data_IF_492547038246
#
_entry.id   IF_492547038246
#
_cell.length_a   1.000
_cell.length_b   1.000
_cell.length_c   1.000
_cell.angle_alpha   90.00
_cell.angle_beta   90.00
_cell.angle_gamma   90.00
#
_symmetry.space_group_name_H-M   'P 1'
#
loop_
_entity.id
_entity.type
_entity.pdbx_description
1 polymer ?
#
# COMPACT_ATOMS: atom_id res chain seq x y z
N UNK A 1 -24.98 11.68 -11.88
CA UNK A 1 -25.42 11.44 -12.72
C UNK A 1 -24.17 11.96 -13.57
N UNK A 2 -23.29 11.27 -14.05
CA UNK A 2 -21.83 11.71 -14.59
C UNK A 2 -22.78 12.75 -15.99
N UNK A 3 -22.39 13.92 -16.35
CA UNK A 3 -22.41 14.44 -17.64
C UNK A 3 -21.77 14.26 -19.02
N UNK A 4 -20.74 13.37 -18.79
CA UNK A 4 -20.09 13.49 -20.16
C UNK A 4 -20.05 11.44 -20.41
N UNK A 5 -20.90 10.98 -19.98
CA UNK A 5 -21.21 9.68 -20.30
C UNK A 5 -19.38 8.85 -20.77
N UNK A 6 -18.11 9.26 -19.73
CA UNK A 6 -16.81 9.16 -20.36
C UNK A 6 -16.42 7.92 -19.45
N UNK A 7 -16.15 7.10 -20.24
CA UNK A 7 -15.96 5.79 -19.60
C UNK A 7 -13.88 5.81 -19.27
N UNK A 8 -13.60 5.59 -18.46
CA UNK A 8 -11.91 5.60 -17.84
C UNK A 8 -11.24 4.21 -18.50
N UNK A 9 -10.72 3.90 -18.83
CA UNK A 9 -9.75 2.35 -19.07
C UNK A 9 -8.81 3.04 -18.47
N UNK A 10 -8.53 1.55 -17.27
CA UNK A 10 -6.92 1.87 -16.43
C UNK A 10 -6.19 0.40 -17.46
N UNK A 11 -5.08 0.57 -17.89
CA UNK A 11 -4.24 -0.21 -18.33
C UNK A 11 -3.22 -0.57 -17.87
N UNK A 12 -2.86 -1.80 -16.73
CA UNK A 12 -1.84 -2.04 -15.97
C UNK A 12 -0.92 -3.26 -16.53
N UNK A 13 0.10 -3.01 -15.90
CA UNK A 13 1.49 -4.30 -15.76
C UNK A 13 1.98 -4.21 -14.68
N UNK A 14 2.53 -5.15 -13.93
CA UNK A 14 3.55 -5.07 -12.72
C UNK A 14 4.16 -3.90 -12.91
N UNK A 15 4.32 -3.51 -14.22
CA UNK A 15 5.78 -2.64 -14.24
C UNK A 15 5.34 -1.07 -14.48
N UNK A 16 4.11 -1.14 -15.39
CA UNK A 16 3.41 0.33 -15.53
C UNK A 16 2.16 0.87 -14.98
N UNK A 17 1.32 1.62 -14.92
CA UNK A 17 -0.01 2.01 -15.15
C UNK A 17 0.00 2.94 -15.98
N UNK A 18 -1.18 2.77 -17.28
CA UNK A 18 -1.28 4.01 -18.26
C UNK A 18 -2.86 3.86 -18.25
N UNK A 19 -3.40 4.66 -18.75
CA UNK A 19 -4.74 4.93 -18.91
C UNK A 19 -5.73 5.72 -20.34
N UNK A 20 -6.69 5.27 -20.77
CA UNK A 20 -7.01 6.35 -22.04
C UNK A 20 -8.94 6.49 -21.50
N UNK A 21 -9.17 7.43 -22.13
CA UNK A 21 -10.83 7.79 -22.25
C UNK A 21 -11.47 7.55 -23.54
N UNK A 22 -12.31 7.22 -23.20
CA UNK A 22 -13.57 6.89 -24.23
C UNK A 22 -14.71 7.34 -24.51
N UNK A 23 -14.98 8.22 -24.83
CA UNK A 23 -16.51 9.00 -25.11
C UNK A 23 -17.87 8.10 -25.87
N UNK A 24 -17.18 7.15 -26.76
CA UNK A 24 -18.06 6.63 -28.11
C UNK A 24 -17.70 4.97 -28.07
N UNK A 25 -18.98 4.42 -27.89
CA UNK A 25 -18.84 3.08 -27.77
C UNK A 25 -18.41 2.61 -29.77
N UNK A 26 -16.87 2.56 -29.69
CA UNK A 26 -16.54 2.06 -31.25
C UNK A 26 -15.25 1.79 -30.86
N UNK A 27 -14.38 0.86 -31.80
CA UNK A 27 -12.84 0.67 -31.59
C UNK A 27 -11.90 1.53 -31.34
N UNK A 28 -11.16 1.58 -30.45
CA UNK A 28 -10.24 2.30 -30.10
C UNK A 28 -8.77 1.40 -29.87
N UNK A 29 -8.10 1.85 -30.36
CA UNK A 29 -6.67 1.16 -30.00
C UNK A 29 -5.70 2.11 -28.69
N UNK A 30 -5.07 1.08 -28.20
CA UNK A 30 -4.46 1.90 -27.18
C UNK A 30 -2.66 1.55 -27.36
N UNK A 31 -1.40 2.76 -28.05
CA UNK A 31 -0.09 2.36 -28.80
C UNK A 31 0.33 2.40 -27.35
N UNK A 32 1.44 1.54 -27.28
CA UNK A 32 2.28 1.72 -26.47
C UNK A 32 3.84 2.00 -27.17
N UNK A 33 4.08 2.59 -26.98
CA UNK A 33 5.22 3.17 -27.88
C UNK A 33 6.69 2.68 -27.78
N UNK A 34 6.81 2.41 -26.25
CA UNK A 34 8.12 1.84 -25.42
C UNK A 34 7.56 0.93 -24.12
N UNK A 35 8.53 -0.54 -24.35
CA UNK A 35 8.27 -0.71 -22.82
C UNK A 35 9.29 -0.48 -22.24
N UNK A 36 9.50 -0.55 -20.67
CA UNK A 36 9.69 0.33 -19.65
C UNK A 36 11.34 -0.89 -19.39
N UNK A 37 11.40 -2.26 -19.56
CA UNK A 37 12.25 -3.13 -19.24
C UNK A 37 11.78 -4.50 -20.34
N UNK A 38 12.79 -5.43 -20.66
CA UNK A 38 12.58 -6.60 -21.46
C UNK A 38 11.51 -7.47 -21.06
N UNK A 39 11.52 -7.34 -19.28
CA UNK A 39 11.35 -7.95 -18.52
C UNK A 39 9.00 -8.02 -18.40
N UNK A 40 9.25 -6.72 -18.97
CA UNK A 40 7.41 -6.06 -19.18
C UNK A 40 6.77 -6.64 -20.67
N UNK A 41 7.79 -6.96 -21.45
CA UNK A 41 7.34 -7.42 -22.81
C UNK A 41 7.34 -8.81 -22.74
N UNK A 42 8.10 -9.78 -22.13
CA UNK A 42 7.86 -10.48 -21.51
C UNK A 42 6.76 -11.25 -20.99
N UNK A 43 6.66 -10.23 -20.17
CA UNK A 43 5.52 -10.28 -18.85
C UNK A 43 3.73 -10.35 -19.49
N UNK A 44 3.99 -9.67 -20.10
CA UNK A 44 2.29 -9.26 -21.42
C UNK A 44 2.77 -10.10 -22.00
N UNK A 45 3.87 -10.66 -23.08
CA UNK A 45 3.39 -12.04 -24.05
C UNK A 45 2.94 -13.33 -23.29
N UNK A 46 3.22 -13.02 -22.37
CA UNK A 46 2.78 -14.47 -21.35
C UNK A 46 1.43 -14.22 -20.49
N UNK A 47 1.15 -13.05 -19.64
CA UNK A 47 -0.19 -12.78 -19.30
C UNK A 47 -1.26 -12.14 -19.73
N UNK A 48 -0.44 -11.08 -20.53
CA UNK A 48 -1.42 -9.78 -21.29
C UNK A 48 -1.17 -8.76 -20.50
N UNK A 49 -2.03 -7.77 -20.58
CA UNK A 49 -2.38 -6.39 -20.09
C UNK A 49 -3.65 -6.56 -19.00
N UNK A 50 -3.38 -6.01 -17.92
CA UNK A 50 -4.79 -6.29 -17.12
C UNK A 50 -5.49 -5.02 -17.62
N UNK A 51 -6.66 -4.79 -17.82
CA UNK A 51 -7.67 -3.73 -18.43
C UNK A 51 -8.66 -3.55 -17.53
N UNK A 52 -8.85 -2.67 -16.39
CA UNK A 52 -9.85 -2.22 -15.69
C UNK A 52 -10.93 -0.86 -16.11
N UNK A 53 -12.12 -1.68 -16.63
CA UNK A 53 -13.00 -0.38 -16.93
C UNK A 53 -13.59 0.57 -15.66
N UNK A 54 -12.74 1.98 -15.10
CA UNK A 54 -13.80 3.09 -14.80
C UNK A 54 -14.98 3.41 -15.17
N UNK A 55 -16.18 2.88 -14.40
CA UNK A 55 -17.29 3.76 -15.65
C UNK A 55 -17.62 5.08 -15.23
N UNK A 56 -18.34 5.50 -16.03
CA UNK A 56 -19.32 6.94 -15.81
C UNK A 56 -19.53 7.11 -14.65
N UNK A 57 -19.18 8.10 -13.97
CA UNK A 57 -19.59 8.33 -12.32
C UNK A 57 -18.51 8.14 -11.27
N UNK A 58 -17.58 7.50 -11.73
CA UNK A 58 -16.37 6.76 -10.59
C UNK A 58 -15.07 8.49 -10.26
N UNK A 59 -15.75 9.40 -10.70
CA UNK A 59 -14.91 10.84 -10.09
C UNK A 59 -14.98 10.61 -8.89
N UNK A 60 -15.78 10.37 -7.63
CA UNK A 60 -15.53 10.20 -6.37
C UNK A 60 -13.96 9.25 -6.02
N UNK A 61 -13.63 8.09 -6.82
CA UNK A 61 -12.93 7.33 -7.13
C UNK A 61 -11.64 8.06 -7.04
N UNK A 62 -11.63 8.82 -8.24
CA UNK A 62 -10.74 9.53 -8.98
C UNK A 62 -10.06 9.82 -7.72
N UNK A 63 -10.96 10.81 -7.18
CA UNK A 63 -10.88 12.25 -6.14
C UNK A 63 -9.99 11.38 -4.73
N UNK A 64 -10.71 9.93 -4.34
CA UNK A 64 -9.94 9.12 -3.73
C UNK A 64 -8.73 9.09 -4.11
N UNK A 65 -8.62 8.12 -5.30
CA UNK A 65 -6.67 7.96 -5.16
C UNK A 65 -5.77 9.31 -5.48
N UNK A 66 -6.36 10.48 -5.18
CA UNK A 66 -5.53 11.86 -4.57
C UNK A 66 -4.97 11.66 -3.39
N UNK A 67 -5.95 11.01 -2.13
CA UNK A 67 -5.88 10.80 -0.92
C UNK A 67 -4.78 9.81 -0.53
N UNK A 68 -5.32 8.36 -1.63
CA UNK A 68 -4.62 7.31 -1.22
C UNK A 68 -3.47 7.06 -2.05
N UNK A 69 -2.72 7.58 -3.38
CA UNK A 69 -1.74 7.43 -3.89
C UNK A 69 -0.64 8.02 -3.09
N UNK A 70 -0.77 9.11 -2.35
CA UNK A 70 0.47 9.79 -1.48
C UNK A 70 1.40 8.69 -0.48
N UNK A 71 0.07 7.72 -0.03
CA UNK A 71 0.09 7.08 1.45
C UNK A 71 1.63 6.08 0.91
N UNK A 72 1.60 5.61 -0.28
CA UNK A 72 2.77 4.92 -0.43
C UNK A 72 4.24 5.36 -1.21
N UNK A 73 4.28 6.76 -0.93
CA UNK A 73 5.53 7.73 -1.07
C UNK A 73 6.21 7.33 -0.01
N UNK A 74 7.86 7.21 0.12
CA UNK A 74 8.57 6.57 1.67
C UNK A 74 9.12 7.86 1.52
N UNK A 75 9.28 9.00 1.45
CA UNK A 75 9.33 10.66 1.84
C UNK A 75 8.75 10.97 2.75
N UNK A 76 9.17 12.45 3.30
CA UNK A 76 8.51 12.84 4.07
C UNK A 76 6.74 13.13 4.18
N UNK A 77 6.96 13.46 2.61
CA UNK A 77 5.24 14.09 1.90
C UNK A 77 4.93 12.59 2.15
N UNK A 78 5.06 11.66 1.85
CA UNK A 78 4.30 10.61 2.28
C UNK A 78 4.01 10.29 3.64
N UNK A 79 4.92 10.34 4.52
CA UNK A 79 5.00 10.46 6.04
C UNK A 79 3.54 11.18 6.82
N UNK A 80 3.56 12.71 5.85
CA UNK A 80 2.64 13.68 6.54
C UNK A 80 1.39 13.12 6.00
N UNK A 81 1.41 12.78 4.45
CA UNK A 81 0.11 12.25 3.80
C UNK A 81 -0.81 10.71 4.66
N UNK A 82 0.24 10.08 5.25
CA UNK A 82 -0.41 9.27 6.37
C UNK A 82 -0.79 9.64 7.23
N UNK A 83 -0.25 10.49 8.01
CA UNK A 83 -0.86 11.23 8.98
C UNK A 83 -2.27 11.96 8.87
N UNK A 84 -1.87 13.23 8.09
CA UNK A 84 -3.24 13.28 7.36
C UNK A 84 -4.58 12.79 7.41
N UNK A 85 -4.26 11.49 6.73
CA UNK A 85 -5.06 10.82 6.29
C UNK A 85 -5.54 9.83 7.36
N UNK A 86 -5.19 9.25 8.24
CA UNK A 86 -5.70 9.07 9.80
C UNK A 86 -6.30 9.91 10.39
N UNK A 87 -6.05 11.02 10.51
CA UNK A 87 -6.39 12.37 11.36
C UNK A 87 -7.95 12.61 10.30
N UNK A 88 -8.13 12.89 9.24
CA UNK A 88 -8.74 13.21 8.03
C UNK A 88 -10.38 11.68 8.52
N UNK A 89 -9.58 10.50 8.43
CA UNK A 89 -10.59 9.34 8.22
C UNK A 89 -10.88 8.52 9.55
N UNK A 90 -9.90 8.81 10.39
CA UNK A 90 -10.22 8.13 11.95
C UNK A 90 -10.51 9.45 12.84
N UNK A 91 -9.99 10.60 12.89
CA UNK A 91 -9.82 11.63 13.46
C UNK A 91 -8.56 10.87 14.49
N UNK A 92 -7.47 10.03 14.26
CA UNK A 92 -6.62 9.78 15.51
C UNK A 92 -5.24 11.05 14.98
N UNK A 93 -4.74 10.97 15.82
CA UNK A 93 -3.37 12.04 16.19
C UNK A 93 -2.29 10.95 16.58
N UNK A 94 -1.33 11.35 15.67
CA UNK A 94 0.11 10.66 16.42
C UNK A 94 0.99 11.57 16.66
N UNK A 95 1.41 12.05 17.81
CA UNK A 95 2.18 12.45 18.54
C UNK A 95 3.59 11.99 18.56
N UNK A 96 4.96 12.84 18.01
CA UNK A 96 6.16 12.57 17.99
C UNK A 96 6.46 12.39 19.71
N UNK A 97 7.16 11.59 20.20
CA UNK A 97 7.48 11.15 21.25
C UNK A 97 8.44 11.86 21.51
N UNK A 98 9.05 12.63 23.02
CA UNK A 98 9.81 13.74 23.25
C UNK A 98 11.23 12.35 23.21
N UNK A 99 12.09 13.06 22.65
CA UNK A 99 13.48 12.15 22.87
C UNK A 99 14.03 12.05 24.13
N UNK A 100 14.97 10.49 24.62
CA UNK A 100 14.76 9.46 23.46
C UNK A 100 14.29 8.47 23.08
N UNK A 101 13.85 8.20 22.07
CA UNK A 101 13.47 7.05 21.76
C UNK A 101 13.60 5.82 21.77
N UNK A 102 14.09 5.49 23.25
CA UNK A 102 14.52 3.82 23.28
C UNK A 102 13.80 3.42 24.25
N UNK A 103 12.99 1.97 23.57
CA UNK A 103 12.52 1.29 25.35
C UNK A 103 13.48 0.23 25.43
N UNK A 104 14.03 0.33 26.29
CA UNK A 104 14.72 -1.17 26.80
C UNK A 104 13.45 -2.29 27.27
N UNK A 105 13.81 -2.79 26.46
CA UNK A 105 13.43 -4.33 26.92
C UNK A 105 14.15 -5.46 26.92
N UNK A 106 14.66 -6.08 27.87
CA UNK A 106 15.12 -7.55 28.35
C UNK A 106 14.74 -8.61 27.50
N UNK A 107 15.72 -9.44 26.81
CA UNK A 107 14.97 -10.50 26.11
C UNK A 107 14.94 -11.55 27.73
N UNK A 108 14.97 -11.36 28.87
CA UNK A 108 14.43 -12.43 29.77
C UNK A 108 12.92 -11.80 30.27
N UNK A 109 12.66 -10.69 29.72
CA UNK A 109 11.29 -10.55 30.52
C UNK A 109 10.19 -10.60 29.14
N UNK A 110 10.79 -10.86 27.81
CA UNK A 110 9.72 -11.68 26.58
C UNK A 110 9.66 -12.97 27.09
N UNK A 111 8.37 -13.29 26.69
CA UNK A 111 7.91 -14.59 26.90
C UNK A 111 7.24 -15.47 25.85
N UNK A 112 7.23 -16.44 25.34
CA UNK A 112 6.29 -17.22 24.52
C UNK A 112 5.08 -16.95 24.10
N UNK A 113 4.82 -16.20 23.08
CA UNK A 113 3.06 -15.69 23.10
C UNK A 113 3.28 -14.48 23.34
N UNK A 114 4.13 -13.50 23.93
CA UNK A 114 4.16 -11.90 23.70
C UNK A 114 3.97 -11.51 22.06
N UNK A 115 3.04 -10.48 22.53
CA UNK A 115 2.97 -10.20 21.15
C UNK A 115 3.28 -8.41 20.74
N UNK A 116 3.63 -8.34 19.85
CA UNK A 116 4.02 -7.11 19.06
C UNK A 116 3.12 -6.50 18.48
N UNK A 117 2.87 -5.25 18.61
CA UNK A 117 1.94 -4.35 17.69
C UNK A 117 2.99 -3.17 17.22
N UNK A 118 3.23 -3.23 15.84
CA UNK A 118 3.67 -2.23 15.60
C UNK A 118 2.59 -1.46 14.44
N UNK A 119 2.55 -0.07 14.41
CA UNK A 119 1.85 1.05 13.85
C UNK A 119 3.14 1.61 12.86
N UNK A 120 3.38 1.46 11.79
CA UNK A 120 4.24 2.17 10.21
C UNK A 120 3.73 2.84 10.06
N UNK A 121 4.22 4.36 9.86
CA UNK A 121 3.37 5.37 9.12
C UNK A 121 4.54 5.67 7.43
N UNK A 122 5.76 4.88 7.15
CA UNK A 122 6.32 5.51 6.21
C UNK A 122 7.23 4.31 6.20
N UNK A 123 7.97 3.98 4.88
CA UNK A 123 8.88 2.99 4.32
C UNK A 123 7.66 1.83 3.74
N UNK A 124 8.79 0.59 3.35
CA UNK A 124 7.65 -0.40 2.70
C UNK A 124 6.71 -1.12 3.35
N UNK A 125 5.92 -1.39 2.86
CA UNK A 125 4.49 -1.19 3.30
C UNK A 125 3.46 -0.67 3.73
N UNK A 126 4.38 0.85 4.24
CA UNK A 126 3.47 1.62 5.75
C UNK A 126 2.41 2.59 4.67
N UNK A 127 2.29 2.15 3.65
CA UNK A 127 0.78 2.84 3.00
C UNK A 127 -0.32 1.76 3.36
N UNK A 128 0.35 0.60 3.29
CA UNK A 128 -0.75 -0.69 3.13
C UNK A 128 -1.17 -0.67 5.23
N UNK A 129 -0.34 -0.65 5.78
CA UNK A 129 -0.77 -0.51 7.61
C UNK A 129 -1.49 1.22 7.52
N UNK A 130 -1.48 1.45 6.29
CA UNK A 130 -2.08 2.93 7.13
C UNK A 130 -3.91 2.57 6.81
N UNK A 131 -3.70 2.13 5.54
CA UNK A 131 -5.35 1.40 4.58
C UNK A 131 -5.87 0.56 6.44
N UNK A 132 -4.68 -0.09 6.59
CA UNK A 132 -5.71 -1.53 7.37
C UNK A 132 -6.02 -1.00 8.72
N UNK A 133 -5.06 -0.29 9.45
CA UNK A 133 -5.56 0.97 10.52
C UNK A 133 -6.58 1.59 10.81
N UNK A 134 -6.86 1.96 9.37
CA UNK A 134 -8.64 3.11 8.76
C UNK A 134 -9.47 1.49 8.64
N UNK A 135 -9.02 0.52 7.81
CA UNK A 135 -10.45 -0.11 7.55
C UNK A 135 -10.97 -1.20 8.96
N UNK A 136 -9.88 -0.90 9.70
CA UNK A 136 -10.31 -1.82 10.98
C UNK A 136 -10.80 -1.20 12.31
N UNK A 137 -10.70 0.05 12.14
CA UNK A 137 -10.50 1.26 13.45
C UNK A 137 -9.06 0.64 14.16
N UNK A 138 -7.82 0.18 14.12
CA UNK A 138 -7.16 -0.04 14.79
C UNK A 138 -5.89 1.05 14.90
N UNK A 139 -4.86 1.17 16.14
CA UNK A 139 -4.06 1.59 16.13
C UNK A 139 -2.48 1.26 15.30
N UNK A 140 -2.57 -0.05 15.17
CA UNK A 140 -1.28 -0.97 14.55
C UNK A 140 -2.07 -1.70 13.26
N UNK A 141 -0.82 -1.68 12.42
CA UNK A 141 -1.10 -2.06 11.30
C UNK A 141 -0.54 -3.46 10.90
N UNK A 142 1.00 -3.59 12.31
CA UNK A 142 1.63 -5.08 11.60
C UNK A 142 1.25 -5.88 13.15
N UNK A 143 1.19 -7.09 12.92
CA UNK A 143 1.47 -7.55 14.73
C UNK A 143 2.71 -8.97 14.19
N UNK A 144 3.33 -9.16 15.18
CA UNK A 144 4.01 -10.36 15.59
C UNK A 144 4.43 -11.25 16.69
N UNK A 145 4.44 -11.90 16.70
CA UNK A 145 4.71 -12.90 17.99
C UNK A 145 6.29 -13.19 18.57
N UNK A 146 6.58 -13.55 19.72
CA UNK A 146 7.97 -13.49 20.35
C UNK A 146 7.43 -15.04 20.83
N UNK A 147 8.58 -15.77 20.17
CA UNK A 147 9.03 -17.27 20.46
C UNK A 147 10.47 -17.43 21.20
N UNK A 148 10.52 -18.24 22.05
CA UNK A 148 11.62 -19.00 22.57
C UNK A 148 11.59 -20.12 22.20
N UNK A 149 12.80 -20.75 21.64
CA UNK A 149 13.09 -21.95 20.52
C UNK A 149 13.34 -22.65 22.35
N UNK A 150 13.89 -24.01 22.12
CA UNK A 150 14.39 -25.02 22.82
C UNK A 150 15.60 -24.72 24.22
N UNK A 151 16.27 -24.19 23.26
CA UNK A 151 17.63 -23.26 23.52
C UNK A 151 17.71 -22.24 24.62
N UNK A 152 15.90 -21.53 24.65
CA UNK A 152 15.97 -20.40 24.87
C UNK A 152 15.93 -18.99 23.92
N UNK A 153 16.56 -19.31 22.83
CA UNK A 153 16.57 -18.21 21.72
C UNK A 153 15.47 -17.70 21.78
N UNK A 154 15.36 -16.24 21.18
CA UNK A 154 14.07 -15.65 21.15
C UNK A 154 14.16 -15.05 19.43
N UNK A 155 12.92 -15.30 19.14
CA UNK A 155 12.50 -15.45 17.59
C UNK A 155 11.39 -14.29 17.77
N UNK A 156 11.64 -13.60 16.44
CA UNK A 156 9.88 -12.77 16.47
C UNK A 156 9.12 -13.74 14.77
N UNK A 157 7.79 -14.65 15.17
CA UNK A 157 7.04 -15.25 14.46
C UNK A 157 6.47 -14.08 13.27
N UNK A 158 6.79 -13.72 12.00
CA UNK A 158 5.78 -12.79 11.39
C UNK A 158 5.05 -13.60 9.73
N UNK A 159 3.84 -13.03 9.59
CA UNK A 159 3.54 -12.98 8.44
C UNK A 159 4.24 -12.03 7.11
N UNK A 160 5.23 -12.73 6.79
CA UNK A 160 5.54 -11.85 5.48
C UNK A 160 6.62 -12.85 4.70
N UNK A 161 6.23 -12.74 2.91
CA UNK A 161 6.92 -13.26 2.18
C UNK A 161 7.60 -12.15 1.15
N UNK A 162 8.75 -12.11 1.46
CA UNK A 162 9.63 -11.87 0.70
C UNK A 162 9.95 -12.58 -0.28
N UNK A 163 9.63 -11.90 -2.06
CA UNK A 163 9.90 -12.32 -2.82
C UNK A 163 11.92 -12.57 -2.88
N UNK A 164 12.38 -13.66 -2.83
CA UNK A 164 14.06 -13.64 -2.51
C UNK A 164 14.30 -13.22 -4.12
N UNK A 165 15.71 -12.22 -4.15
CA UNK A 165 16.01 -12.07 -5.10
C UNK A 165 16.99 -12.94 -6.07
N UNK A 166 15.83 -12.96 -7.40
CA UNK A 166 16.22 -13.84 -8.50
C UNK A 166 18.01 -13.57 -9.02
#
# INVERSE_FOLDING_TARGET
QSWTCMDLYVFATPYRITWDYYFAAREHTLEITSWEEEAELEYVKQHGVSVFLMPSGMLGTLLSLIDVLPLFSNTGWGQNSNLAFLEKHMGATFEKRSQPWVANIMKEDIQSGDFLALSKIRGRWGGFETLEKWVTGAFAGHTAVCLKDEKGDLWVAESGFENEKV
#
